data_IF_633422303282
#
_entry.id   IF_633422303282
#
_cell.length_a   1.000
_cell.length_b   1.000
_cell.length_c   1.000
_cell.angle_alpha   90.00
_cell.angle_beta   90.00
_cell.angle_gamma   90.00
#
_symmetry.space_group_name_H-M   'P 1'
#
loop_
_entity.id
_entity.type
_entity.pdbx_description
1 polymer ?
#
# COMPACT_ATOMS: atom_id res chain seq x y z
N UNK A 1 15.71 27.47 69.66
CA UNK A 1 15.77 26.26 70.58
C UNK A 1 15.60 25.16 70.05
N UNK A 2 16.62 24.14 70.34
CA UNK A 2 17.34 23.09 71.46
C UNK A 2 15.99 21.79 71.04
N UNK A 3 16.54 20.87 71.12
CA UNK A 3 17.97 20.16 71.23
C UNK A 3 17.69 18.91 70.94
N UNK A 4 17.74 18.11 70.21
CA UNK A 4 19.04 16.74 71.22
C UNK A 4 18.15 15.86 71.40
N UNK A 5 18.42 14.61 70.77
CA UNK A 5 19.40 13.75 71.33
C UNK A 5 19.26 12.17 70.69
N UNK A 6 20.66 11.70 70.22
CA UNK A 6 20.86 10.22 70.27
C UNK A 6 20.76 9.48 71.35
N UNK A 7 21.17 8.25 71.50
CA UNK A 7 20.90 7.02 71.25
C UNK A 7 20.80 6.09 72.04
N UNK A 8 21.08 4.70 72.59
CA UNK A 8 22.39 3.78 71.33
C UNK A 8 21.60 2.44 71.27
N UNK A 9 22.16 1.59 70.83
CA UNK A 9 23.08 0.37 70.85
C UNK A 9 22.59 -0.69 71.41
N UNK A 10 22.86 -2.37 71.15
CA UNK A 10 23.75 -2.82 71.01
C UNK A 10 23.29 -4.52 70.67
N UNK A 11 24.35 -4.89 69.95
CA UNK A 11 24.93 -5.69 70.87
C UNK A 11 23.77 -7.51 70.35
N UNK A 12 24.03 -8.67 69.85
CA UNK A 12 25.34 -9.37 69.52
C UNK A 12 24.37 -10.71 68.92
N UNK A 13 25.24 -11.35 68.32
CA UNK A 13 26.35 -12.82 68.72
C UNK A 13 25.55 -13.75 68.18
N UNK A 14 25.35 -14.46 67.75
CA UNK A 14 26.44 -15.76 67.73
C UNK A 14 25.28 -17.61 66.99
N UNK A 15 25.60 -18.07 66.18
CA UNK A 15 24.73 -18.99 65.87
C UNK A 15 25.55 -19.46 64.46
N UNK A 16 26.86 -20.16 64.88
CA UNK A 16 27.24 -20.83 64.08
C UNK A 16 26.90 -22.22 63.97
N UNK A 17 26.93 -23.24 62.70
CA UNK A 17 26.74 -24.42 62.37
C UNK A 17 25.69 -25.11 62.00
N UNK A 18 25.11 -25.09 60.94
CA UNK A 18 24.91 -26.63 60.14
C UNK A 18 25.53 -26.65 58.82
N UNK A 19 26.59 -27.60 58.88
CA UNK A 19 27.25 -27.76 57.56
C UNK A 19 26.59 -28.80 57.27
N UNK A 20 26.68 -29.00 55.92
CA UNK A 20 26.29 -30.51 55.53
C UNK A 20 24.82 -31.40 54.91
N UNK A 21 24.77 -31.56 53.73
CA UNK A 21 24.07 -32.39 53.43
C UNK A 21 22.24 -31.78 52.33
N UNK A 22 22.56 -31.22 51.38
CA UNK A 22 21.57 -31.10 49.68
C UNK A 22 22.68 -31.01 49.10
N UNK A 23 24.04 -31.62 48.61
CA UNK A 23 24.37 -32.05 47.11
C UNK A 23 23.24 -32.91 46.78
N UNK A 24 23.33 -32.76 45.21
CA UNK A 24 22.53 -33.40 44.73
C UNK A 24 20.79 -33.80 44.81
N UNK A 25 20.10 -32.70 43.82
CA UNK A 25 19.24 -32.75 43.15
C UNK A 25 19.42 -31.76 41.94
N UNK A 26 19.36 -32.08 40.74
CA UNK A 26 19.06 -31.53 39.97
C UNK A 26 19.93 -31.12 38.93
N UNK A 27 20.96 -31.05 38.81
CA UNK A 27 21.56 -30.91 37.11
C UNK A 27 20.72 -30.53 36.17
N UNK A 28 19.12 -30.76 35.88
CA UNK A 28 18.76 -31.15 35.17
C UNK A 28 18.69 -29.47 34.30
N UNK A 29 20.08 -29.58 33.54
CA UNK A 29 20.26 -28.48 32.32
C UNK A 29 18.69 -28.33 31.58
N UNK A 30 17.73 -27.72 31.87
CA UNK A 30 16.99 -26.94 30.58
C UNK A 30 17.92 -26.44 29.70
N UNK A 31 18.26 -27.03 28.68
CA UNK A 31 18.83 -27.22 27.55
C UNK A 31 17.28 -26.00 26.95
N UNK A 32 17.49 -24.84 27.59
CA UNK A 32 16.60 -24.08 26.44
C UNK A 32 17.04 -23.56 25.47
N UNK A 33 16.95 -24.37 24.76
CA UNK A 33 17.10 -24.28 23.17
C UNK A 33 16.96 -22.50 23.14
N UNK A 34 17.63 -21.76 22.49
CA UNK A 34 17.23 -20.88 22.22
C UNK A 34 16.51 -20.77 20.85
N UNK A 35 15.30 -20.90 21.19
CA UNK A 35 14.24 -20.54 20.16
C UNK A 35 14.29 -18.82 19.68
N UNK A 36 15.24 -19.44 18.64
CA UNK A 36 15.21 -17.84 17.61
C UNK A 36 13.76 -17.52 17.42
N UNK A 37 13.01 -16.40 18.07
CA UNK A 37 12.18 -15.90 17.80
C UNK A 37 12.63 -15.57 16.41
N UNK A 38 12.30 -16.27 15.78
CA UNK A 38 12.11 -15.77 14.00
C UNK A 38 10.60 -15.08 14.35
N UNK A 39 10.71 -13.63 14.87
CA UNK A 39 9.96 -12.98 14.20
C UNK A 39 9.52 -12.91 12.53
N UNK A 40 8.81 -13.50 11.90
CA UNK A 40 8.58 -13.89 10.83
C UNK A 40 7.39 -12.38 10.84
N UNK A 41 8.27 -11.79 10.36
CA UNK A 41 7.23 -10.73 9.55
C UNK A 41 6.39 -10.99 9.47
N UNK A 42 5.32 -10.72 9.74
CA UNK A 42 4.00 -11.17 9.76
C UNK A 42 3.41 -10.72 8.30
N UNK A 43 4.17 -11.11 7.47
CA UNK A 43 3.53 -11.04 5.92
C UNK A 43 2.13 -10.85 5.95
N UNK A 44 1.59 -9.75 5.40
CA UNK A 44 0.03 -9.25 5.39
C UNK A 44 0.25 -10.42 4.19
N UNK A 45 -0.75 -11.11 4.61
CA UNK A 45 -1.27 -12.25 3.89
C UNK A 45 -2.25 -11.37 3.55
N UNK A 46 -2.36 -10.76 2.75
CA UNK A 46 -3.72 -10.17 1.78
C UNK A 46 -4.58 -11.14 1.33
N UNK A 47 -5.28 -12.12 2.08
CA UNK A 47 -6.31 -13.04 1.91
C UNK A 47 -7.12 -11.43 1.58
N UNK A 48 -7.31 -10.87 0.31
CA UNK A 48 -8.01 -10.18 -0.07
C UNK A 48 -9.09 -10.44 -0.14
N UNK A 49 -10.55 -10.48 0.69
CA UNK A 49 -11.58 -10.30 -0.01
C UNK A 49 -12.13 -9.87 -1.66
N UNK A 50 -11.69 -9.15 -2.63
CA UNK A 50 -10.81 -9.54 -3.91
C UNK A 50 -10.61 -10.08 -4.36
N UNK A 51 -11.55 -11.35 -5.30
CA UNK A 51 -10.77 -12.33 -6.18
C UNK A 51 -9.09 -11.47 -6.73
N UNK A 52 -8.30 -12.25 -6.30
CA UNK A 52 -6.70 -11.76 -7.02
C UNK A 52 -6.80 -12.80 -8.05
N UNK A 53 -7.67 -13.77 -8.18
CA UNK A 53 -7.61 -14.71 -9.16
C UNK A 53 -7.60 -14.57 -10.51
N UNK A 54 -6.91 -14.78 -11.52
CA UNK A 54 -7.05 -14.41 -12.98
C UNK A 54 -6.98 -13.41 -13.43
N UNK A 55 -6.02 -13.03 -12.61
CA UNK A 55 -5.50 -11.13 -13.30
C UNK A 55 -5.25 -11.62 -14.19
N UNK A 56 -5.36 -10.32 -15.84
CA UNK A 56 -5.01 -10.03 -16.50
C UNK A 56 -4.06 -10.00 -16.84
N UNK A 57 -2.65 -10.38 -17.48
CA UNK A 57 -1.24 -9.75 -17.46
C UNK A 57 -1.19 -9.64 -19.23
N UNK A 58 -2.39 -9.17 -19.58
CA UNK A 58 -2.04 -8.73 -20.58
C UNK A 58 -3.01 -7.16 -21.30
N UNK A 59 -2.84 -6.59 -22.24
CA UNK A 59 -3.77 -6.12 -22.86
C UNK A 59 -3.62 -5.65 -23.67
N UNK A 60 -4.85 -4.88 -24.77
CA UNK A 60 -4.64 -4.42 -25.86
C UNK A 60 -4.15 -2.73 -25.44
N UNK A 61 -3.02 -2.20 -26.78
CA UNK A 61 -1.93 -0.99 -27.05
C UNK A 61 -2.37 -0.63 -28.46
N UNK A 62 -2.56 0.94 -28.62
CA UNK A 62 -2.40 1.53 -30.05
C UNK A 62 -1.12 2.19 -30.61
N UNK A 63 -0.43 1.34 -31.48
CA UNK A 63 0.99 1.69 -31.19
C UNK A 63 0.58 2.80 -32.45
N UNK A 64 1.76 4.00 -32.57
CA UNK A 64 1.94 5.45 -33.30
C UNK A 64 1.57 5.13 -34.47
N UNK A 65 0.85 5.40 -35.29
CA UNK A 65 0.96 5.22 -36.91
C UNK A 65 0.24 4.18 -37.52
N UNK A 66 -0.53 3.07 -36.60
CA UNK A 66 -1.27 1.96 -36.21
C UNK A 66 -2.73 1.91 -36.67
N UNK A 67 -3.59 1.74 -37.22
CA UNK A 67 -5.28 1.50 -36.97
C UNK A 67 -5.92 -0.10 -36.29
N UNK A 68 -3.67 -0.69 -36.16
CA UNK A 68 -4.70 -2.35 -35.45
C UNK A 68 -3.86 -2.33 -33.79
N UNK A 69 -5.03 -2.43 -33.13
CA UNK A 69 -4.59 -2.90 -31.61
C UNK A 69 -3.59 -3.67 -32.12
N UNK A 70 -2.29 -4.28 -31.08
CA UNK A 70 -1.60 -5.08 -30.23
C UNK A 70 -1.59 -5.55 -29.07
N UNK A 71 -0.99 -6.41 -28.72
CA UNK A 71 -1.74 -7.05 -27.37
C UNK A 71 -0.28 -6.82 -26.87
N UNK A 72 -0.24 -6.08 -25.63
CA UNK A 72 0.88 -5.62 -24.86
C UNK A 72 0.74 -6.11 -23.57
N UNK A 73 2.11 -7.24 -22.92
CA UNK A 73 2.09 -7.43 -21.77
C UNK A 73 2.19 -6.36 -20.64
N UNK A 74 2.02 -6.74 -19.03
CA UNK A 74 1.84 -5.85 -17.90
C UNK A 74 2.64 -6.52 -16.91
N UNK A 75 3.31 -5.50 -16.46
CA UNK A 75 3.24 -4.18 -16.90
C UNK A 75 4.07 -3.38 -17.52
N UNK A 76 3.48 -2.89 -18.57
CA UNK A 76 4.13 -2.07 -19.72
C UNK A 76 5.07 -1.10 -19.44
N UNK A 77 6.56 -1.55 -20.13
CA UNK A 77 7.66 -0.90 -20.13
C UNK A 77 7.46 0.55 -20.35
N UNK A 78 7.61 1.64 -19.94
CA UNK A 78 7.28 3.23 -20.50
C UNK A 78 8.95 3.74 -20.56
N UNK A 79 9.38 4.53 -21.22
CA UNK A 79 9.78 5.97 -20.87
C UNK A 79 9.83 6.28 -19.81
N UNK A 80 10.99 7.04 -18.66
CA UNK A 80 10.91 8.37 -17.85
C UNK A 80 10.21 9.43 -18.65
N UNK A 81 10.97 9.75 -19.73
CA UNK A 81 9.76 10.73 -20.36
C UNK A 81 8.38 10.19 -20.37
N UNK A 82 7.67 9.31 -20.99
CA UNK A 82 6.85 8.84 -20.97
C UNK A 82 5.64 9.51 -19.27
N UNK A 83 6.65 8.91 -18.52
CA UNK A 83 6.33 9.26 -17.17
C UNK A 83 6.11 10.18 -17.11
N UNK A 84 7.36 11.42 -17.22
CA UNK A 84 7.14 12.78 -16.73
C UNK A 84 6.14 13.17 -17.61
N UNK A 85 5.67 12.74 -18.88
CA UNK A 85 4.38 13.16 -19.71
C UNK A 85 3.00 12.90 -19.00
N UNK A 86 3.04 11.94 -18.15
CA UNK A 86 1.57 11.48 -17.32
C UNK A 86 1.58 12.41 -16.27
N UNK A 87 2.32 12.80 -15.70
CA UNK A 87 2.09 13.79 -14.56
C UNK A 87 1.58 15.04 -15.03
N UNK A 88 1.87 15.46 -16.09
CA UNK A 88 2.32 16.55 -16.66
C UNK A 88 0.58 16.98 -17.35
N UNK A 89 0.25 15.60 -17.79
CA UNK A 89 -1.10 15.22 -17.94
C UNK A 89 -2.20 15.36 -17.01
N UNK A 90 -1.70 14.33 -15.78
CA UNK A 90 -2.48 14.94 -14.64
C UNK A 90 -2.99 16.47 -13.67
N UNK A 91 -1.25 17.08 -14.03
CA UNK A 91 -1.84 18.11 -13.18
C UNK A 91 -2.48 19.20 -14.59
N UNK A 92 -2.83 19.30 -15.84
CA UNK A 92 -3.76 19.61 -16.71
C UNK A 92 -4.84 19.24 -16.36
N UNK A 93 -5.32 17.97 -15.99
CA UNK A 93 -6.26 17.57 -15.57
C UNK A 93 -6.96 18.24 -14.36
N UNK A 94 -6.06 18.73 -13.47
CA UNK A 94 -6.22 19.32 -11.79
C UNK A 94 -7.59 20.15 -12.24
N UNK A 95 -8.66 20.51 -11.26
CA UNK A 95 -9.65 21.25 -11.33
C UNK A 95 -11.04 20.71 -12.30
N UNK A 96 -10.79 19.43 -13.41
CA UNK A 96 -11.62 19.20 -14.34
C UNK A 96 -13.26 18.75 -13.50
N UNK A 97 -14.37 18.88 -13.49
CA UNK A 97 -15.08 18.50 -13.14
C UNK A 97 -15.57 17.32 -13.11
N UNK A 98 -16.11 16.60 -12.02
CA UNK A 98 -16.74 15.05 -11.76
C UNK A 98 -17.71 14.95 -13.18
N UNK A 99 -17.83 14.37 -13.66
CA UNK A 99 -19.34 13.54 -14.47
C UNK A 99 -19.12 11.79 -14.46
N UNK A 100 -20.30 11.74 -14.08
CA UNK A 100 -20.51 10.17 -14.42
C UNK A 100 -20.65 10.23 -15.70
N UNK A 101 -19.51 8.93 -16.27
CA UNK A 101 -19.47 8.49 -17.28
C UNK A 101 -18.34 9.32 -18.14
N UNK A 102 -17.82 9.82 -17.64
CA UNK A 102 -16.71 11.23 -18.06
C UNK A 102 -15.49 10.60 -18.52
N UNK A 103 -15.06 10.15 -19.90
CA UNK A 103 -13.71 10.21 -20.04
C UNK A 103 -12.91 11.11 -21.41
N UNK A 104 -13.01 12.58 -21.05
CA UNK A 104 -12.64 13.60 -21.52
C UNK A 104 -12.75 14.40 -20.48
N UNK A 105 -11.72 16.01 -21.35
CA UNK A 105 -11.46 16.96 -20.53
C UNK A 105 -12.69 17.97 -20.01
N UNK A 106 -13.81 17.02 -20.40
CA UNK A 106 -14.94 18.43 -20.58
C UNK A 106 -15.70 17.27 -19.15
N UNK A 107 -15.24 16.43 -17.99
CA UNK A 107 -15.32 16.06 -17.29
C UNK A 107 -15.25 14.60 -17.19
N UNK A 108 -14.52 14.38 -15.97
CA UNK A 108 -14.07 12.55 -15.77
C UNK A 108 -14.75 12.24 -14.31
N UNK A 109 -14.91 10.81 -14.44
CA UNK A 109 -14.99 10.01 -13.58
C UNK A 109 -13.85 9.46 -12.94
N UNK A 110 -13.73 8.57 -12.34
CA UNK A 110 -12.39 7.76 -11.42
C UNK A 110 -11.91 7.20 -12.76
N UNK A 111 -12.43 5.84 -13.04
CA UNK A 111 -11.98 5.18 -14.53
C UNK A 111 -11.54 6.05 -15.59
N UNK A 112 -13.02 6.68 -16.07
CA UNK A 112 -12.21 7.67 -16.99
C UNK A 112 -11.11 8.49 -16.83
N UNK A 113 -11.18 9.37 -16.24
CA UNK A 113 -9.77 9.82 -15.55
C UNK A 113 -7.95 8.91 -16.18
N UNK A 114 -8.33 7.83 -15.31
CA UNK A 114 -7.17 6.45 -15.51
C UNK A 114 -7.36 6.43 -17.09
N UNK A 115 -8.45 5.84 -17.71
CA UNK A 115 -8.40 5.43 -19.31
C UNK A 115 -8.20 6.48 -20.25
N UNK A 116 -8.46 7.77 -19.90
CA UNK A 116 -7.44 9.30 -20.46
C UNK A 116 -6.03 9.08 -20.30
N UNK A 117 -6.04 9.03 -19.38
CA UNK A 117 -4.17 9.70 -19.06
C UNK A 117 -3.57 8.12 -19.99
N UNK A 118 -3.96 7.15 -19.46
CA UNK A 118 -3.14 6.06 -20.12
C UNK A 118 -3.11 5.60 -21.44
N UNK A 119 -4.08 6.10 -21.87
CA UNK A 119 -4.64 6.36 -23.47
C UNK A 119 -3.70 7.83 -23.87
N UNK A 120 -3.43 8.19 -23.20
CA UNK A 120 -2.68 9.96 -23.89
C UNK A 120 -1.53 9.42 -23.86
N UNK A 121 -0.89 9.02 -22.74
CA UNK A 121 0.47 8.70 -22.33
C UNK A 121 1.01 7.44 -22.93
N UNK A 122 0.32 5.82 -22.66
CA UNK A 122 0.97 5.28 -23.08
C UNK A 122 -0.13 4.13 -24.02
N UNK A 123 -0.97 4.65 -24.85
CA UNK A 123 -1.55 4.35 -26.01
C UNK A 123 -2.08 3.20 -25.25
N UNK A 124 -2.84 3.17 -24.37
CA UNK A 124 -3.03 1.53 -23.22
C UNK A 124 -4.88 1.53 -23.49
N UNK A 125 -5.22 0.13 -24.10
CA UNK A 125 -6.75 0.83 -24.08
C UNK A 125 -7.25 -0.25 -22.80
N UNK A 126 -7.36 0.36 -22.09
CA UNK A 126 -8.34 -0.14 -20.61
C UNK A 126 -9.94 -0.07 -20.55
N UNK A 127 -9.85 -1.49 -19.80
CA UNK A 127 -11.39 -1.21 -19.51
C UNK A 127 -12.19 -0.52 -18.95
N UNK A 128 -13.57 0.10 -18.66
CA UNK A 128 -14.29 1.44 -18.28
C UNK A 128 -14.90 1.28 -17.19
N UNK A 129 -14.65 0.33 -16.45
CA UNK A 129 -15.20 0.50 -14.91
C UNK A 129 -13.70 0.23 -13.75
N UNK A 130 -14.13 0.90 -12.98
CA UNK A 130 -12.77 0.34 -11.86
C UNK A 130 -12.73 -0.89 -10.84
N UNK A 131 -13.84 -1.67 -11.61
CA UNK A 131 -13.90 -2.68 -11.02
C UNK A 131 -13.28 -3.82 -12.27
N UNK A 132 -13.48 -3.57 -13.27
CA UNK A 132 -12.49 -3.89 -14.48
C UNK A 132 -10.68 -3.81 -14.51
N UNK A 133 -10.71 -2.49 -14.29
CA UNK A 133 -9.60 -2.33 -14.18
C UNK A 133 -8.89 -3.03 -13.32
N UNK A 134 -9.26 -3.36 -12.11
CA UNK A 134 -9.26 -3.71 -10.94
C UNK A 134 -8.94 -5.25 -10.95
N UNK A 135 -9.45 -6.02 -12.32
CA UNK A 135 -8.07 -7.02 -12.51
C UNK A 135 -7.58 -7.38 -13.69
N UNK A 136 -6.56 -5.78 -13.71
CA UNK A 136 -5.56 -6.13 -14.49
C UNK A 136 -3.82 -6.16 -14.04
N UNK A 137 -2.78 -6.52 -14.39
CA UNK A 137 -1.44 -6.03 -13.82
C UNK A 137 -1.33 -6.76 -12.41
N UNK A 138 -0.03 -6.02 -11.94
CA UNK A 138 0.57 -6.68 -10.67
C UNK A 138 0.23 -6.24 -9.42
N UNK A 139 -0.03 -6.70 -8.65
CA UNK A 139 -0.53 -6.37 -6.94
C UNK A 139 0.94 -5.87 -6.52
N UNK A 140 0.42 -4.69 -6.12
CA UNK A 140 1.58 -4.12 -5.04
C UNK A 140 1.19 -3.71 -3.93
N UNK A 141 2.12 -3.85 -3.28
CA UNK A 141 1.89 -3.52 -1.39
C UNK A 141 2.13 -2.15 -1.16
N UNK A 142 1.28 -1.47 -0.44
CA UNK A 142 0.74 0.12 -0.30
C UNK A 142 2.33 0.63 0.08
N UNK A 143 3.05 -0.16 1.03
CA UNK A 143 4.43 0.62 1.34
C UNK A 143 5.61 0.55 0.35
N UNK A 144 4.96 0.16 -1.40
CA UNK A 144 5.94 -0.43 -2.18
C UNK A 144 5.43 0.41 -3.77
N UNK A 145 4.45 1.36 -3.19
CA UNK A 145 4.01 1.99 -4.18
C UNK A 145 5.01 3.22 -4.88
N UNK A 146 4.55 3.31 -6.35
CA UNK A 146 5.59 3.98 -6.93
C UNK A 146 4.46 4.57 -7.76
N UNK A 147 4.93 6.31 -8.45
CA UNK A 147 4.41 6.99 -9.21
C UNK A 147 4.07 5.93 -10.44
N UNK A 148 2.60 6.43 -10.99
CA UNK A 148 2.06 5.71 -11.83
C UNK A 148 0.93 4.05 -11.50
N UNK A 149 1.29 3.94 -10.00
CA UNK A 149 0.78 2.50 -9.97
C UNK A 149 -0.93 3.46 -9.88
N UNK A 150 -1.81 2.15 -10.10
CA UNK A 150 -3.09 2.63 -9.60
C UNK A 150 -3.55 2.29 -8.27
N UNK A 151 -4.15 2.98 -7.59
CA UNK A 151 -5.16 2.86 -6.39
C UNK A 151 -6.40 2.56 -6.06
N UNK A 152 -7.13 1.25 -5.23
CA UNK A 152 -8.24 1.16 -5.33
C UNK A 152 -8.59 0.81 -4.34
N UNK A 153 -10.09 1.47 -4.43
CA UNK A 153 -11.19 2.12 -2.96
C UNK A 153 -12.27 1.15 -2.95
N UNK A 154 -12.88 0.90 -1.74
CA UNK A 154 -14.25 -0.11 -1.70
C UNK A 154 -14.84 0.98 -0.52
N UNK A 155 -15.85 1.95 -0.98
CA UNK A 155 -16.75 2.01 -0.13
C UNK A 155 -17.72 0.92 1.11
N UNK A 156 -18.41 -0.01 0.45
CA UNK A 156 -19.30 -0.98 0.69
C UNK A 156 -18.87 -2.64 0.13
N UNK A 157 -18.10 -3.03 1.25
CA UNK A 157 -17.78 -4.49 0.97
C UNK A 157 -16.88 -5.01 0.23
N UNK A 158 -16.98 -5.61 -0.99
CA UNK A 158 -16.05 -6.43 -1.70
C UNK A 158 -15.84 -5.94 -3.21
N UNK A 159 -16.84 -4.60 -3.42
CA UNK A 159 -16.61 -4.47 -4.67
C UNK A 159 -15.85 -3.32 -4.39
N UNK A 160 -14.97 -3.09 -6.07
CA UNK A 160 -14.10 -1.57 -5.99
C UNK A 160 -15.07 -0.44 -7.03
N UNK A 161 -14.69 0.65 -6.41
CA UNK A 161 -15.90 1.39 -6.83
C UNK A 161 -15.04 2.21 -7.16
N UNK A 162 -14.05 3.08 -6.55
CA UNK A 162 -13.39 4.17 -6.92
C UNK A 162 -11.79 3.57 -7.29
N UNK A 163 -10.70 4.28 -7.87
CA UNK A 163 -9.66 4.70 -8.35
C UNK A 163 -9.11 5.75 -8.71
N UNK A 164 -7.85 5.78 -8.39
CA UNK A 164 -6.72 7.05 -8.52
C UNK A 164 -5.45 6.40 -9.17
N UNK A 165 -4.78 7.41 -9.25
CA UNK A 165 -3.03 7.16 -9.97
C UNK A 165 -2.26 7.92 -9.26
N UNK A 166 -1.40 6.75 -8.35
CA UNK A 166 -0.40 7.44 -7.43
C UNK A 166 0.76 8.42 -8.32
N UNK A 167 1.09 9.79 -7.19
CA UNK A 167 1.41 10.68 -7.87
C UNK A 167 3.04 10.60 -7.08
N UNK A 168 3.06 10.53 -5.73
CA UNK A 168 4.09 10.07 -5.15
C UNK A 168 3.65 9.34 -4.04
N UNK A 169 4.96 8.49 -2.94
CA UNK A 169 4.27 7.39 -1.80
C UNK A 169 3.38 7.75 -1.03
N UNK A 170 2.81 9.16 -0.87
CA UNK A 170 1.72 9.26 0.12
C UNK A 170 0.20 10.15 -0.84
N UNK A 171 0.40 10.19 -1.89
CA UNK A 171 -0.29 11.02 -2.49
C UNK A 171 -0.78 10.37 -3.89
N UNK A 172 -2.24 10.64 -4.70
CA UNK A 172 -2.49 10.27 -5.68
C UNK A 172 -3.52 11.28 -6.26
N UNK A 173 -3.55 11.20 -7.54
CA UNK A 173 -4.38 12.14 -8.07
C UNK A 173 -5.75 10.99 -8.69
N UNK A 174 -7.15 11.70 -8.57
CA UNK A 174 -8.59 10.77 -8.83
C UNK A 174 -9.57 11.93 -9.24
N UNK A 175 -10.40 11.57 -9.71
CA UNK A 175 -11.76 12.49 -9.99
C UNK A 175 -12.82 12.00 -8.61
N UNK A 176 -12.29 12.97 -8.08
CA UNK A 176 -13.44 13.15 -6.64
C UNK A 176 -14.75 13.57 -7.02
N UNK A 177 -16.13 13.80 -5.94
CA UNK A 177 -17.15 13.78 -6.07
C UNK A 177 -17.00 15.24 -6.64
N UNK A 178 -16.36 16.33 -6.51
CA UNK A 178 -16.65 17.83 -7.48
C UNK A 178 -15.23 17.51 -8.70
N UNK A 179 -14.76 17.58 -8.65
CA UNK A 179 -13.45 17.51 -9.61
C UNK A 179 -12.07 16.59 -9.45
N UNK A 180 -11.24 16.57 -10.53
CA UNK A 180 -10.03 16.34 -10.28
C UNK A 180 -9.06 16.72 -9.41
N UNK A 181 -8.59 16.04 -8.07
CA UNK A 181 -7.63 16.53 -7.46
C UNK A 181 -6.45 15.80 -6.79
N UNK A 182 -5.48 15.57 -6.32
CA UNK A 182 -4.99 15.11 -5.42
C UNK A 182 -5.71 14.86 -4.29
N UNK A 183 -5.05 13.71 -3.50
CA UNK A 183 -5.43 13.75 -1.76
C UNK A 183 -4.11 12.35 -1.40
N UNK A 184 -4.49 12.70 -0.10
CA UNK A 184 -3.32 11.80 0.64
C UNK A 184 -4.16 10.39 1.41
N UNK A 185 -3.11 9.53 1.15
CA UNK A 185 -3.24 7.91 1.15
C UNK A 185 -3.90 7.55 2.39
N UNK A 186 -3.33 8.28 3.59
CA UNK A 186 -3.40 8.31 4.42
C UNK A 186 -4.33 9.03 5.38
N UNK A 187 -5.24 9.62 4.36
CA UNK A 187 -5.87 10.25 5.03
C UNK A 187 -7.09 9.41 5.82
N UNK A 188 -7.53 9.47 6.85
CA UNK A 188 -8.77 9.13 7.34
C UNK A 188 -9.84 7.73 6.54
N UNK A 189 -10.25 8.48 5.74
CA UNK A 189 -11.43 8.55 4.34
C UNK A 189 -10.79 7.21 3.77
N UNK A 190 -9.23 7.54 3.03
CA UNK A 190 -8.86 6.73 2.00
C UNK A 190 -8.15 5.76 2.68
N UNK A 191 -7.24 5.55 4.13
CA UNK A 191 -7.13 4.94 4.49
C UNK A 191 -8.00 3.51 5.00
N UNK A 192 -8.61 3.83 5.47
CA UNK A 192 -9.82 3.22 5.86
C UNK A 192 -10.72 2.31 4.57
N UNK A 193 -10.69 2.76 3.64
CA UNK A 193 -10.96 2.18 2.20
C UNK A 193 -10.62 2.05 1.31
N UNK A 194 -9.04 1.51 1.50
CA UNK A 194 -8.37 1.30 0.65
C UNK A 194 -8.33 -0.12 0.92
N UNK A 195 -8.61 -0.60 -0.52
CA UNK A 195 -8.54 -2.10 -1.14
C UNK A 195 -6.73 -2.72 -1.50
N UNK A 196 -6.38 -2.31 -2.56
CA UNK A 196 -5.40 -2.11 -2.82
C UNK A 196 -4.47 -1.57 -3.73
N UNK A 197 -3.58 -2.12 -4.30
CA UNK A 197 -2.78 -1.42 -5.50
C UNK A 197 -2.24 -2.04 -6.15
N UNK A 198 -2.35 -1.98 -8.02
CA UNK A 198 -1.66 -2.51 -8.96
C UNK A 198 -0.59 -1.78 -9.85
N UNK A 199 0.16 -2.47 -10.67
CA UNK A 199 0.88 -1.69 -11.33
C UNK A 199 0.82 -2.44 -12.72
N UNK A 200 0.57 -1.22 -13.72
CA UNK A 200 0.27 -1.44 -15.02
C UNK A 200 1.46 -1.00 -15.88
N UNK A 201 2.51 -0.12 -15.23
CA UNK A 201 3.81 0.25 -16.21
C UNK A 201 4.74 0.25 -15.13
N UNK A 202 6.04 0.17 -15.71
CA UNK A 202 7.28 0.24 -15.23
C UNK A 202 8.35 1.17 -15.77
N UNK A 203 9.31 2.05 -15.46
CA UNK A 203 9.99 2.69 -16.08
C UNK A 203 11.01 1.36 -16.44
N UNK A 204 11.98 1.65 -17.43
CA UNK A 204 12.84 0.94 -18.26
C UNK A 204 14.13 1.12 -17.00
#
# INVERSE_FOLDING_TARGET
MQQQSRPPSSRSLQGRTALLLCTIIGMVIGVTGCQSYWSGSAGYRMESKYSLKNRKSHISCRPEGRNSALTCALPLKVTPQSLDQLFSSIEESLGTRYRYGGASPDGFDCSGLVLYLYGKNFRMILPRTASELATLGTIVPKNNLLPGDLVFFSNAGSTIDHVGIVTSHESFAHAARNCVKLSHLYESYYDSHFAFAERLITTE
#
